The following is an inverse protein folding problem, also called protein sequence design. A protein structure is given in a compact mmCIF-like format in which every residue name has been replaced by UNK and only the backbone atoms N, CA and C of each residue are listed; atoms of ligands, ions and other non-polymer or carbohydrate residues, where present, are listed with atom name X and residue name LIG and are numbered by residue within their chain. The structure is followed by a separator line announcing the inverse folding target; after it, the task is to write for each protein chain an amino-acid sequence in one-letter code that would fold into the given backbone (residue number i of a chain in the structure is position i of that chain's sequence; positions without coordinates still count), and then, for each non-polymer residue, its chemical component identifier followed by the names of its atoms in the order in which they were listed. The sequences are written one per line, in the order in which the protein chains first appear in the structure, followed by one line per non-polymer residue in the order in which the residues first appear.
data_IF_884921301635
#
_entry.id   IF_884921301635
#
_cell.length_a   1.000
_cell.length_b   1.000
_cell.length_c   1.000
_cell.angle_alpha   90.00
_cell.angle_beta   90.00
_cell.angle_gamma   90.00
#
_symmetry.space_group_name_H-M   'P 1'
#
loop_
_entity.id
_entity.type
_entity.pdbx_description
1 polymer ?
#
# COMPACT_ATOMS: atom_id res chain seq x y z
N UNK A 1 32.58 -43.78 -24.86
CA UNK A 1 33.07 -45.50 -24.48
C UNK A 1 33.56 -45.51 -23.34
N UNK A 2 33.07 -46.14 -22.33
CA UNK A 2 32.90 -45.87 -20.61
C UNK A 2 33.81 -45.92 -19.82
N UNK A 3 33.46 -45.76 -18.77
CA UNK A 3 32.35 -45.64 -17.87
C UNK A 3 33.65 -45.56 -16.10
N UNK A 4 32.62 -44.85 -15.25
CA UNK A 4 33.05 -45.77 -14.04
C UNK A 4 31.56 -45.82 -13.20
N UNK A 5 31.50 -47.06 -12.23
CA UNK A 5 30.28 -47.50 -11.62
C UNK A 5 30.18 -46.72 -10.48
N UNK A 6 29.31 -46.98 -9.34
CA UNK A 6 28.91 -47.09 -8.40
C UNK A 6 27.43 -46.11 -7.84
N UNK A 7 26.57 -46.61 -7.10
CA UNK A 7 25.86 -48.08 -6.70
C UNK A 7 24.02 -47.46 -5.81
N UNK A 8 23.41 -48.51 -5.91
CA UNK A 8 22.06 -48.14 -5.47
C UNK A 8 22.23 -48.79 -3.63
N UNK A 9 21.56 -49.28 -2.95
CA UNK A 9 20.19 -48.65 -3.37
C UNK A 9 19.66 -47.66 -1.83
N UNK A 10 18.47 -47.42 -1.88
CA UNK A 10 17.65 -47.83 -0.29
C UNK A 10 15.81 -46.94 -0.88
N UNK A 11 15.23 -48.11 -0.48
CA UNK A 11 13.48 -47.57 -0.43
C UNK A 11 13.08 -46.78 1.24
N UNK A 12 12.03 -46.31 0.79
CA UNK A 12 10.87 -45.62 1.88
C UNK A 12 11.08 -44.56 2.26
N UNK A 13 9.68 -43.39 2.13
CA UNK A 13 8.72 -43.62 3.25
C UNK A 13 8.16 -42.61 1.95
N UNK A 14 6.60 -42.90 2.36
CA UNK A 14 5.58 -42.20 2.06
C UNK A 14 5.15 -41.37 2.90
N UNK A 15 5.02 -40.00 2.88
CA UNK A 15 4.05 -39.36 3.86
C UNK A 15 3.35 -38.13 3.37
N UNK A 16 1.75 -38.34 2.89
CA UNK A 16 1.24 -37.15 2.87
C UNK A 16 0.46 -37.03 4.18
N UNK A 17 0.19 -35.54 4.12
CA UNK A 17 -0.73 -35.13 5.70
C UNK A 17 -0.26 -33.66 5.54
N UNK A 18 -1.84 -33.27 5.02
CA UNK A 18 -3.15 -32.39 5.81
C UNK A 18 -2.76 -30.83 5.37
N UNK A 19 -3.71 -30.48 4.83
CA UNK A 19 -4.87 -29.51 5.34
C UNK A 19 -4.31 -28.16 5.98
N UNK A 20 -4.73 -26.89 5.25
CA UNK A 20 -5.44 -26.09 5.68
C UNK A 20 -6.11 -25.38 4.66
N UNK A 21 -7.57 -25.60 5.29
CA UNK A 21 -8.57 -24.56 4.90
C UNK A 21 -8.68 -23.15 4.91
N UNK A 22 -9.19 -22.11 3.71
CA UNK A 22 -8.94 -21.26 3.95
C UNK A 22 -10.31 -20.73 3.69
N UNK A 23 -10.85 -20.69 4.79
CA UNK A 23 -12.53 -20.06 4.27
C UNK A 23 -12.69 -18.94 4.08
N UNK A 24 -13.44 -18.97 3.26
CA UNK A 24 -14.23 -17.69 2.45
C UNK A 24 -15.21 -17.53 2.84
N UNK A 25 -15.69 -16.39 3.79
CA UNK A 25 -16.81 -16.15 4.04
C UNK A 25 -17.99 -15.45 2.71
N UNK A 26 -19.00 -16.09 2.77
CA UNK A 26 -19.99 -16.05 2.03
C UNK A 26 -20.56 -15.03 2.37
N UNK A 27 -20.68 -13.66 2.22
CA UNK A 27 -21.76 -12.61 2.36
C UNK A 27 -22.74 -12.93 1.59
N UNK A 28 -23.88 -14.03 1.81
CA UNK A 28 -25.57 -13.84 1.56
C UNK A 28 -26.25 -12.52 2.02
N UNK A 29 -26.31 -11.32 1.44
CA UNK A 29 -27.12 -10.26 1.98
C UNK A 29 -28.71 -10.26 1.38
N UNK A 30 -29.57 -10.86 1.89
CA UNK A 30 -30.60 -11.52 1.15
C UNK A 30 -31.73 -10.12 1.50
N UNK A 31 -32.18 -9.50 0.53
CA UNK A 31 -32.75 -8.10 0.67
C UNK A 31 -33.67 -8.32 0.01
N UNK A 32 -35.32 -8.53 1.11
CA UNK A 32 -36.13 -9.36 0.43
C UNK A 32 -37.10 -7.61 0.92
N UNK A 33 -37.45 -6.59 -0.73
CA UNK A 33 -38.52 -5.68 -1.05
C UNK A 33 -39.21 -6.21 -1.95
N UNK A 34 -40.35 -5.00 -1.79
CA UNK A 34 -41.70 -5.23 -2.34
C UNK A 34 -41.75 -5.14 -3.91
N UNK A 35 -42.24 -5.68 -4.32
CA UNK A 35 -41.91 -5.69 -6.00
C UNK A 35 -43.35 -4.33 -6.36
N UNK A 36 -42.81 -2.82 -6.74
CA UNK A 36 -43.99 -1.99 -7.53
C UNK A 36 -44.10 -2.34 -9.14
N UNK A 37 -44.85 -2.48 -9.19
CA UNK A 37 -45.35 -2.25 -10.80
C UNK A 37 -44.89 -0.96 -11.91
N UNK A 38 -43.75 -0.95 -12.03
CA UNK A 38 -43.54 -0.05 -12.73
C UNK A 38 -44.01 0.06 -14.63
N UNK A 39 -44.70 0.80 -14.85
CA UNK A 39 -45.07 1.17 -16.27
C UNK A 39 -43.44 1.60 -16.64
N UNK A 40 -43.26 0.90 -18.31
CA UNK A 40 -42.47 0.62 -18.91
C UNK A 40 -42.54 2.71 -20.08
N UNK A 41 -42.03 3.42 -19.52
CA UNK A 41 -41.60 4.29 -19.82
C UNK A 41 -40.61 4.61 -20.73
N UNK A 42 -40.81 4.54 -22.39
CA UNK A 42 -40.06 4.24 -23.75
C UNK A 42 -38.94 5.35 -23.43
N UNK A 43 -37.82 5.14 -22.66
CA UNK A 43 -36.54 5.64 -22.80
C UNK A 43 -36.23 5.87 -23.84
N UNK A 44 -36.68 6.95 -24.78
CA UNK A 44 -35.68 7.42 -25.90
C UNK A 44 -33.83 7.04 -25.36
N UNK A 45 -33.56 6.32 -26.23
CA UNK A 45 -32.06 6.12 -25.74
C UNK A 45 -31.45 7.68 -26.40
N UNK A 46 -31.51 8.73 -25.41
CA UNK A 46 -30.13 9.20 -26.09
C UNK A 46 -28.97 8.74 -26.44
N UNK A 47 -28.73 8.36 -28.31
CA UNK A 47 -27.56 7.78 -28.61
C UNK A 47 -26.18 8.04 -28.14
N UNK A 48 -26.17 6.72 -27.00
CA UNK A 48 -24.90 7.18 -26.44
C UNK A 48 -23.64 6.83 -27.29
N UNK A 49 -22.51 8.08 -27.58
CA UNK A 49 -21.92 8.31 -28.38
C UNK A 49 -21.11 7.36 -28.26
N UNK A 50 -21.15 6.30 -29.01
CA UNK A 50 -20.25 5.33 -29.06
C UNK A 50 -18.42 5.86 -28.90
N UNK A 51 -18.13 6.70 -28.39
CA UNK A 51 -16.72 6.46 -28.53
C UNK A 51 -16.06 5.03 -29.31
N UNK A 52 -16.19 5.10 -30.32
CA UNK A 52 -15.20 4.01 -31.45
C UNK A 52 -14.12 4.28 -30.71
N UNK A 53 -12.83 3.48 -29.76
CA UNK A 53 -12.18 3.46 -29.77
C UNK A 53 -10.77 3.20 -31.56
N UNK A 54 -10.34 4.19 -31.40
CA UNK A 54 -9.57 4.73 -32.74
C UNK A 54 -8.36 4.54 -32.17
N UNK A 55 -8.01 3.53 -33.30
CA UNK A 55 -6.19 2.84 -33.22
C UNK A 55 -5.63 4.42 -33.28
N UNK A 56 -4.40 4.19 -32.05
CA UNK A 56 -3.41 5.62 -32.25
C UNK A 56 -3.04 5.90 -33.25
N UNK A 57 -2.68 4.97 -34.25
CA UNK A 57 -2.25 5.37 -35.39
C UNK A 57 -2.65 4.88 -36.77
N UNK A 58 -3.91 5.65 -37.40
CA UNK A 58 -4.21 5.58 -38.03
C UNK A 58 -4.72 4.29 -38.91
N UNK A 59 -4.27 2.81 -38.68
CA UNK A 59 -4.76 1.54 -38.97
C UNK A 59 -5.85 0.86 -38.21
N UNK A 60 -7.05 0.82 -38.66
CA UNK A 60 -7.86 0.19 -38.51
C UNK A 60 -8.11 -0.69 -37.48
N UNK A 61 -8.12 -0.55 -36.23
CA UNK A 61 -8.24 -1.59 -34.61
C UNK A 61 -6.92 -2.65 -34.41
N UNK A 62 -5.37 -2.15 -34.86
CA UNK A 62 -3.99 -2.31 -34.55
C UNK A 62 -3.59 -1.80 -33.12
N UNK A 63 -3.81 -2.56 -31.63
CA UNK A 63 -3.59 -2.14 -30.58
C UNK A 63 -1.89 -2.18 -30.34
N UNK A 64 -1.29 -3.41 -31.14
CA UNK A 64 -0.34 -4.02 -31.06
C UNK A 64 0.63 -3.70 -31.84
N UNK A 65 1.72 -3.19 -30.71
CA UNK A 65 3.11 -2.52 -31.85
C UNK A 65 4.09 -2.99 -31.30
N UNK A 66 4.95 -4.42 -31.60
CA UNK A 66 5.82 -4.71 -31.36
C UNK A 66 7.37 -3.50 -31.28
N UNK A 67 7.31 -2.29 -32.31
CA UNK A 67 8.39 -1.23 -32.20
C UNK A 67 8.12 -0.24 -31.18
N UNK A 68 7.16 0.05 -30.42
CA UNK A 68 6.34 0.64 -29.40
C UNK A 68 5.62 -0.10 -28.37
N UNK A 69 6.39 -0.82 -27.73
CA UNK A 69 5.64 -1.56 -26.17
C UNK A 69 5.65 -0.37 -24.95
N UNK A 70 5.53 0.59 -25.10
CA UNK A 70 5.39 1.70 -24.41
C UNK A 70 3.91 2.23 -24.37
N UNK A 71 3.79 2.53 -25.58
CA UNK A 71 2.31 2.78 -26.50
C UNK A 71 1.56 1.52 -26.19
N UNK A 72 1.59 0.22 -26.54
CA UNK A 72 1.45 -0.83 -26.58
C UNK A 72 0.94 -1.69 -25.38
N UNK A 73 1.20 -1.62 -24.32
CA UNK A 73 1.32 -1.79 -22.81
C UNK A 73 0.17 -0.58 -22.01
N UNK A 74 0.37 0.51 -22.79
CA UNK A 74 -0.23 1.35 -22.26
C UNK A 74 0.89 2.15 -20.54
N UNK A 75 1.84 2.30 -20.97
CA UNK A 75 2.59 3.18 -20.01
C UNK A 75 2.24 4.47 -20.23
N UNK A 76 1.43 5.25 -20.64
CA UNK A 76 1.02 6.46 -20.61
C UNK A 76 1.31 7.45 -19.12
N UNK A 77 1.81 8.50 -18.74
CA UNK A 77 1.52 9.58 -17.82
C UNK A 77 0.52 10.12 -18.30
N UNK A 78 -0.92 9.96 -17.74
CA UNK A 78 -1.66 10.58 -17.90
C UNK A 78 -1.99 12.11 -17.59
N UNK A 79 -1.19 12.53 -16.24
CA UNK A 79 -0.96 13.55 -15.21
C UNK A 79 0.03 14.35 -15.57
N UNK A 80 1.12 14.06 -16.18
CA UNK A 80 2.65 14.31 -16.56
C UNK A 80 2.22 16.49 -17.18
N UNK A 81 2.70 17.07 -16.54
CA UNK A 81 2.65 17.99 -17.11
C UNK A 81 3.87 18.60 -17.28
N UNK A 82 4.19 19.25 -18.73
CA UNK A 82 5.34 19.81 -18.90
C UNK A 82 5.61 20.87 -18.61
N UNK A 83 5.98 21.01 -17.36
CA UNK A 83 6.10 22.32 -16.78
C UNK A 83 7.40 22.63 -16.05
N UNK A 84 8.42 23.44 -16.22
CA UNK A 84 9.79 23.31 -15.92
C UNK A 84 10.11 23.70 -14.51
N UNK A 85 9.14 24.47 -13.69
CA UNK A 85 9.09 24.91 -12.09
C UNK A 85 8.06 25.68 -12.29
N UNK A 86 7.16 25.20 -10.89
CA UNK A 86 6.05 26.74 -10.52
C UNK A 86 6.54 27.09 -9.81
N UNK A 87 7.26 26.89 -9.01
CA UNK A 87 8.08 27.99 -7.35
C UNK A 87 8.90 29.07 -8.60
N UNK A 88 9.17 30.25 -7.54
CA UNK A 88 9.98 31.04 -7.81
C UNK A 88 11.39 30.49 -7.71
N UNK A 89 12.51 31.12 -8.23
CA UNK A 89 13.71 30.52 -8.31
C UNK A 89 15.19 30.61 -7.13
N UNK A 90 14.16 31.94 -6.41
CA UNK A 90 14.50 32.19 -5.51
C UNK A 90 14.33 31.02 -4.49
N UNK A 91 13.51 30.51 -3.95
CA UNK A 91 12.85 29.63 -3.16
C UNK A 91 13.74 27.95 -3.75
N UNK A 92 13.64 27.87 -4.79
CA UNK A 92 14.20 26.56 -5.20
C UNK A 92 15.66 26.60 -4.61
N UNK A 93 16.35 27.57 -4.93
CA UNK A 93 18.32 27.66 -4.51
C UNK A 93 18.16 27.36 -3.04
N UNK A 94 17.30 27.95 -2.07
CA UNK A 94 17.21 27.95 -0.64
C UNK A 94 17.24 26.23 -0.64
N UNK A 95 15.99 25.94 -1.21
CA UNK A 95 15.88 23.98 -0.90
C UNK A 95 16.74 23.25 -1.21
N UNK A 96 17.27 23.76 -2.64
CA UNK A 96 18.46 22.74 -2.99
C UNK A 96 19.47 22.69 -2.55
N UNK A 97 19.93 24.05 -1.60
CA UNK A 97 20.88 23.85 -1.15
C UNK A 97 20.79 23.22 0.76
N UNK A 98 19.51 23.20 0.98
CA UNK A 98 19.42 23.17 2.38
C UNK A 98 19.05 21.59 2.55
N UNK A 99 18.80 20.98 1.71
CA UNK A 99 18.03 19.79 1.62
C UNK A 99 19.56 18.96 1.20
N UNK A 100 20.19 19.40 0.18
CA UNK A 100 21.48 18.79 0.17
C UNK A 100 22.10 17.63 1.37
N UNK A 101 22.38 18.05 2.61
CA UNK A 101 22.71 17.15 3.63
C UNK A 101 21.64 16.09 3.96
N UNK A 102 20.61 16.12 3.52
CA UNK A 102 20.08 14.58 3.82
C UNK A 102 19.31 14.18 2.68
N UNK A 103 20.03 14.71 0.85
CA UNK A 103 18.87 14.44 0.23
C UNK A 103 19.12 12.52 -0.28
N UNK A 104 20.77 12.43 0.69
CA UNK A 104 21.21 10.58 0.56
C UNK A 104 19.99 9.90 1.48
N UNK A 105 19.16 8.75 0.98
CA UNK A 105 18.33 7.56 1.64
C UNK A 105 19.04 7.40 2.46
N UNK A 106 19.85 6.66 2.36
CA UNK A 106 20.69 5.86 3.42
C UNK A 106 21.09 7.01 4.54
N UNK A 107 21.29 8.29 4.64
CA UNK A 107 21.55 9.23 5.55
C UNK A 107 20.14 9.83 6.27
N UNK A 108 19.51 9.76 5.81
CA UNK A 108 18.21 10.28 5.93
C UNK A 108 17.59 9.03 6.74
N UNK A 109 17.41 7.71 6.22
CA UNK A 109 16.92 7.04 7.12
C UNK A 109 17.72 6.47 8.38
N UNK A 110 19.15 6.54 8.37
CA UNK A 110 20.20 6.34 9.80
C UNK A 110 19.81 7.72 10.45
N UNK A 111 19.63 8.72 9.99
CA UNK A 111 19.42 10.08 10.61
C UNK A 111 17.54 10.16 11.56
N UNK A 112 16.96 9.57 10.55
CA UNK A 112 15.36 9.67 11.46
C UNK A 112 15.29 7.93 13.09
N UNK A 113 15.89 7.26 11.81
CA UNK A 113 15.84 5.83 12.50
C UNK A 113 16.89 6.20 13.89
N UNK A 114 17.96 6.81 14.10
CA UNK A 114 18.99 7.72 15.06
C UNK A 114 18.21 9.11 16.40
N UNK A 115 18.41 9.53 15.20
CA UNK A 115 17.90 11.09 16.24
C UNK A 115 16.08 10.93 16.69
N UNK A 116 15.72 10.33 15.67
CA UNK A 116 13.67 9.85 16.19
C UNK A 116 13.73 9.43 17.30
N UNK A 117 14.39 8.22 17.64
CA UNK A 117 14.29 7.28 18.86
C UNK A 117 14.95 8.29 19.90
N UNK A 118 16.09 8.78 20.03
CA UNK A 118 17.24 9.14 20.75
C UNK A 118 16.33 9.98 21.22
N UNK A 119 15.42 11.18 20.86
CA UNK A 119 14.79 12.21 21.12
C UNK A 119 13.45 12.04 22.16
N UNK A 120 12.90 10.76 21.33
CA UNK A 120 11.51 9.93 22.10
C UNK A 120 12.21 9.80 23.57
N UNK A 121 13.58 9.24 23.59
CA UNK A 121 14.03 8.59 24.56
C UNK A 121 14.89 9.67 26.04
N UNK A 122 14.77 10.98 25.36
CA UNK A 122 15.21 12.23 26.21
C UNK A 122 14.07 12.50 26.71
N UNK A 123 13.27 13.13 25.80
CA UNK A 123 11.96 13.49 26.42
C UNK A 123 11.14 12.22 26.84
N UNK A 124 11.13 11.28 26.97
CA UNK A 124 10.22 10.06 27.93
C UNK A 124 11.16 9.85 29.24
N UNK A 125 12.27 10.58 29.13
CA UNK A 125 13.51 10.44 30.50
C UNK A 125 13.13 11.70 31.21
N UNK A 126 13.18 12.69 30.76
CA UNK A 126 13.45 13.87 31.40
C UNK A 126 11.85 14.82 31.25
N UNK A 127 12.07 15.21 29.63
CA UNK A 127 10.60 16.05 29.34
C UNK A 127 8.98 15.77 30.11
N UNK A 128 8.94 14.55 29.78
CA UNK A 128 7.87 13.26 30.77
C UNK A 128 7.74 13.83 31.99
N UNK A 129 8.86 13.73 32.65
CA UNK A 129 8.29 14.43 34.21
C UNK A 129 8.92 16.12 34.65
N UNK A 130 9.36 16.93 33.55
CA UNK A 130 8.81 18.30 33.36
C UNK A 130 7.48 18.42 33.06
N UNK A 131 6.89 17.74 32.38
CA UNK A 131 5.63 18.17 31.19
C UNK A 131 4.67 17.57 32.68
N UNK A 132 4.69 17.15 33.67
CA UNK A 132 3.86 16.07 34.38
C UNK A 132 3.12 14.91 34.35
N UNK A 133 3.55 14.46 32.79
CA UNK A 133 2.29 13.19 32.39
C UNK A 133 2.05 12.49 33.68
N UNK A 134 1.10 11.76 33.78
CA UNK A 134 0.61 11.29 35.01
C UNK A 134 1.46 10.10 35.29
N UNK A 135 2.06 9.15 34.20
CA UNK A 135 2.99 8.08 34.48
C UNK A 135 4.03 8.95 35.41
N UNK A 136 4.43 9.73 35.36
CA UNK A 136 5.89 10.19 36.56
C UNK A 136 5.04 10.71 37.36
N UNK A 137 4.38 11.05 37.70
CA UNK A 137 3.43 11.77 38.81
C UNK A 137 3.14 10.30 39.26
N UNK A 138 2.65 9.32 39.24
CA UNK A 138 1.92 8.28 40.19
C UNK A 138 0.69 8.36 40.77
N UNK A 139 -0.15 7.18 41.08
CA UNK A 139 -1.52 7.12 41.58
C UNK A 139 -1.39 7.90 42.88
N UNK A 140 -2.18 8.75 42.80
CA UNK A 140 -2.13 10.00 43.88
C UNK A 140 -2.98 9.23 45.05
N UNK A 141 -4.47 8.34 43.69
CA UNK A 141 -5.57 7.60 45.31
C UNK A 141 -5.09 6.08 45.26
N UNK A 142 -5.90 6.16 46.25
CA UNK A 142 -6.06 4.18 46.77
C UNK A 142 -6.54 3.84 45.62
N UNK A 143 -6.08 2.86 45.76
CA UNK A 143 -6.27 1.75 44.25
C UNK A 143 -7.67 1.38 45.00
N UNK A 144 -8.62 1.50 44.00
CA UNK A 144 -9.90 0.92 44.45
C UNK A 144 -9.78 -0.88 44.36
N UNK A 145 -10.47 -1.24 45.34
CA UNK A 145 -10.49 -2.94 45.21
C UNK A 145 -11.21 -3.62 44.27
N UNK A 146 -10.54 -4.68 43.55
CA UNK A 146 -10.94 -5.56 42.60
C UNK A 146 -12.91 -6.29 43.38
N UNK A 147 -13.10 -7.12 42.35
CA UNK A 147 -14.72 -7.33 43.13
C UNK A 147 -14.40 -8.52 44.18
N UNK A 148 -13.55 -9.46 44.40
CA UNK A 148 -13.41 -9.77 45.12
C UNK A 148 -12.10 -10.13 46.38
N UNK A 149 -12.21 -8.71 46.78
CA UNK A 149 -11.03 -8.30 48.02
C UNK A 149 -9.60 -9.23 47.63
N UNK A 150 -8.70 -8.91 46.69
CA UNK A 150 -7.74 -9.04 46.13
C UNK A 150 -7.34 -10.49 46.08
N UNK A 151 -8.21 -11.10 45.63
CA UNK A 151 -7.28 -12.77 45.08
C UNK A 151 -6.28 -12.36 44.58
#
# INVERSE_FOLDING_TARGET
VPGTCTGLPHSLHKHQTEKMAFCLSASTSTFVGAKVAAKPTVARRAARASVTPKAKYGDESVYFDLNDPEATTGSWDVYGQESTARYPGQQEEFFEKAAQGLGRREAMYSFLALAGPAACLVFGGKGSKDAKLPITVGPQQTPPLGPRDRL
#
